data_IF_645758204667
#
_entry.id   IF_645758204667
#
_cell.length_a   1.000
_cell.length_b   1.000
_cell.length_c   1.000
_cell.angle_alpha   90.00
_cell.angle_beta   90.00
_cell.angle_gamma   90.00
#
_symmetry.space_group_name_H-M   'P 1'
#
loop_
_entity.id
_entity.type
_entity.pdbx_description
1 polymer ?
#
# COMPACT_ATOMS: atom_id res chain seq x y z
N UNK A 1 19.86 6.97 35.85
CA UNK A 1 19.40 6.45 34.44
C UNK A 1 18.12 6.59 34.35
N UNK A 2 17.46 7.17 33.10
CA UNK A 2 16.35 7.19 33.12
C UNK A 2 16.28 5.94 31.99
N UNK A 3 14.94 4.90 32.21
CA UNK A 3 14.95 4.31 31.18
C UNK A 3 13.97 4.65 30.21
N UNK A 4 14.71 4.44 29.07
CA UNK A 4 13.72 5.03 27.59
C UNK A 4 12.99 4.26 27.58
N UNK A 5 12.52 3.24 27.06
CA UNK A 5 12.34 2.46 26.93
C UNK A 5 10.79 2.78 27.95
N UNK A 6 10.57 2.48 28.82
CA UNK A 6 9.93 2.90 29.89
C UNK A 6 9.22 4.23 29.36
N UNK A 7 10.19 5.45 29.62
CA UNK A 7 9.11 6.94 28.99
C UNK A 7 8.57 6.47 27.61
N UNK A 8 8.92 6.01 26.82
CA UNK A 8 8.81 5.74 25.71
C UNK A 8 7.19 4.74 25.21
N UNK A 9 7.38 3.47 26.37
CA UNK A 9 6.50 3.18 26.10
C UNK A 9 4.96 3.80 27.26
N UNK A 10 5.66 4.96 28.31
CA UNK A 10 4.37 5.52 28.83
C UNK A 10 3.69 6.71 27.81
N UNK A 11 4.42 6.95 26.70
CA UNK A 11 3.91 7.81 25.63
C UNK A 11 3.00 6.67 24.53
N UNK A 12 3.51 5.70 24.45
CA UNK A 12 2.33 4.31 23.46
C UNK A 12 1.05 4.57 24.23
N UNK A 13 1.42 4.51 25.95
CA UNK A 13 0.06 3.46 26.76
C UNK A 13 -1.00 4.87 26.77
N UNK A 14 -0.69 6.44 26.31
CA UNK A 14 -1.94 7.15 25.98
C UNK A 14 -2.49 6.45 24.67
N UNK A 15 -2.36 5.99 23.64
CA UNK A 15 -2.90 5.50 22.52
C UNK A 15 -3.22 3.91 22.87
N UNK A 16 -3.38 3.69 23.95
CA UNK A 16 -3.64 2.10 23.98
C UNK A 16 -2.45 0.56 23.52
N UNK A 17 -1.17 1.46 22.97
CA UNK A 17 -0.37 0.91 22.47
C UNK A 17 0.54 0.18 23.87
N UNK A 18 0.62 -1.14 23.85
CA UNK A 18 1.90 -1.57 24.71
C UNK A 18 2.30 -2.96 24.26
N UNK A 19 3.24 -3.03 23.70
CA UNK A 19 4.22 -4.20 23.60
C UNK A 19 4.73 -4.85 24.57
N UNK A 20 5.05 -6.00 24.55
CA UNK A 20 5.61 -6.66 25.82
C UNK A 20 6.74 -6.54 26.32
N UNK A 21 7.67 -5.85 24.88
CA UNK A 21 9.06 -5.46 25.21
C UNK A 21 8.86 -4.11 24.25
N UNK A 22 10.04 -3.44 24.68
CA UNK A 22 10.22 -2.57 23.98
C UNK A 22 11.98 -2.64 23.84
N UNK A 23 12.75 -2.27 22.79
CA UNK A 23 13.96 -2.70 22.00
C UNK A 23 14.02 -1.39 21.64
N UNK A 24 15.13 -0.69 21.61
CA UNK A 24 15.67 0.76 21.64
C UNK A 24 17.44 0.54 19.79
N UNK A 25 16.62 -0.79 19.22
CA UNK A 25 18.02 -1.11 17.78
C UNK A 25 17.24 -0.04 17.16
N UNK A 26 16.81 0.55 16.73
CA UNK A 26 16.50 1.34 15.36
C UNK A 26 15.66 0.59 14.59
N UNK A 27 15.05 -0.29 15.08
CA UNK A 27 14.36 -1.26 13.88
C UNK A 27 12.69 -0.78 13.68
N UNK A 28 11.93 -1.40 12.82
CA UNK A 28 10.76 -1.06 13.13
C UNK A 28 10.23 -2.26 13.46
N UNK A 29 9.75 -2.29 14.84
CA UNK A 29 9.08 -3.61 15.69
C UNK A 29 7.53 -3.55 15.35
N UNK A 30 6.73 -4.77 15.00
CA UNK A 30 5.04 -4.77 15.21
C UNK A 30 4.39 -6.17 16.16
N UNK A 31 3.27 -5.59 16.69
CA UNK A 31 2.91 -6.07 17.91
C UNK A 31 1.35 -5.74 17.47
N UNK A 32 0.75 -7.13 18.16
CA UNK A 32 -0.74 -7.37 18.37
C UNK A 32 -1.45 -5.75 19.30
N UNK A 33 -2.47 -5.01 18.79
CA UNK A 33 -3.01 -3.77 19.15
C UNK A 33 -3.69 -4.56 20.53
N UNK A 34 -4.66 -4.22 21.32
CA UNK A 34 -5.66 -4.65 22.51
C UNK A 34 -6.60 -5.19 22.26
N UNK A 35 -7.45 -4.37 20.61
CA UNK A 35 -8.09 -4.86 19.40
C UNK A 35 -7.47 -5.80 18.37
N UNK A 36 -6.99 -6.65 18.53
CA UNK A 36 -6.30 -7.72 17.13
C UNK A 36 -6.52 -8.75 17.74
N UNK A 37 -6.88 -9.48 16.72
CA UNK A 37 -6.77 -11.13 16.55
C UNK A 37 -5.52 -11.54 16.59
N UNK A 38 -5.20 -12.71 17.39
CA UNK A 38 -3.61 -12.38 17.60
C UNK A 38 -3.31 -12.90 16.16
N UNK A 39 -1.89 -12.32 16.46
CA UNK A 39 -1.10 -12.45 15.42
C UNK A 39 -1.01 -11.31 14.27
N UNK A 40 -2.19 -10.32 14.01
CA UNK A 40 -2.68 -9.55 13.09
C UNK A 40 -1.75 -8.31 13.30
N UNK A 41 -0.74 -7.91 14.04
CA UNK A 41 0.13 -7.16 14.13
C UNK A 41 0.31 -5.82 14.11
N UNK A 42 -1.10 -5.35 14.26
CA UNK A 42 -1.56 -3.66 13.11
C UNK A 42 -0.58 -2.66 14.19
N UNK A 43 -0.28 -2.99 15.35
CA UNK A 43 0.27 -1.86 16.16
C UNK A 43 2.16 -1.63 15.60
N UNK A 44 2.72 -1.14 15.60
CA UNK A 44 4.16 -0.57 15.04
C UNK A 44 5.05 0.38 15.96
N UNK A 45 6.04 0.09 16.17
CA UNK A 45 7.17 0.89 17.13
C UNK A 45 8.62 1.29 16.19
N UNK A 46 9.28 1.53 16.70
CA UNK A 46 10.50 2.41 16.20
C UNK A 46 11.39 3.20 17.15
N UNK A 47 12.40 2.37 17.69
CA UNK A 47 13.42 3.45 18.90
C UNK A 47 14.86 3.66 18.47
N UNK A 48 15.51 4.48 18.77
CA UNK A 48 16.65 4.96 18.37
C UNK A 48 17.06 5.09 20.04
N UNK A 49 18.05 4.49 20.89
CA UNK A 49 18.38 4.71 22.26
C UNK A 49 19.68 5.52 21.94
N UNK A 50 20.18 5.79 20.82
CA UNK A 50 21.65 6.43 20.91
C UNK A 50 21.42 7.91 20.90
N UNK A 51 22.58 8.39 21.54
CA UNK A 51 22.20 10.34 21.23
C UNK A 51 20.87 10.29 22.08
N UNK A 52 20.49 11.54 21.58
CA UNK A 52 19.00 11.69 22.25
C UNK A 52 18.10 11.00 21.16
N UNK A 53 17.51 10.68 22.65
CA UNK A 53 16.78 9.21 22.06
C UNK A 53 15.06 9.60 21.44
N UNK A 54 14.89 8.89 20.15
CA UNK A 54 13.73 9.32 19.52
C UNK A 54 13.41 8.16 18.71
N UNK A 55 11.70 7.95 18.60
CA UNK A 55 10.81 7.13 18.05
C UNK A 55 9.98 8.03 17.19
N UNK A 56 8.93 6.71 16.88
CA UNK A 56 7.67 6.99 15.93
C UNK A 56 6.82 5.39 16.40
N UNK A 57 5.44 5.59 16.94
CA UNK A 57 4.54 4.53 16.63
C UNK A 57 3.49 4.54 16.14
N UNK A 58 2.65 3.73 16.33
CA UNK A 58 1.22 3.83 15.45
C UNK A 58 0.24 2.44 15.06
N UNK A 59 -0.71 2.48 14.83
CA UNK A 59 -1.24 1.40 14.40
C UNK A 59 -2.10 1.93 13.17
N UNK A 60 -1.53 0.81 12.18
CA UNK A 60 -2.82 0.89 10.73
C UNK A 60 -4.07 0.59 10.68
N UNK A 61 -4.71 -0.10 11.20
CA UNK A 61 -5.54 -0.08 11.44
C UNK A 61 -6.40 1.24 11.81
N UNK A 62 -6.25 1.63 12.72
CA UNK A 62 -6.77 3.56 13.32
C UNK A 62 -6.08 4.47 12.53
N UNK A 63 -4.85 4.52 11.34
CA UNK A 63 -3.73 5.71 10.69
C UNK A 63 -3.55 6.14 11.59
N UNK A 64 -3.02 5.79 12.88
CA UNK A 64 -2.46 6.05 14.16
C UNK A 64 -1.00 6.59 13.71
N UNK A 65 0.23 7.97 13.36
CA UNK A 65 1.18 7.54 13.39
C UNK A 65 1.95 8.91 14.37
N UNK A 66 2.29 8.28 15.53
CA UNK A 66 3.23 9.61 16.33
C UNK A 66 5.00 9.72 16.83
N UNK A 67 5.04 10.98 16.39
CA UNK A 67 6.76 10.77 16.61
C UNK A 67 6.80 11.13 18.45
N UNK A 68 7.56 10.89 18.77
CA UNK A 68 8.16 10.78 20.04
C UNK A 68 9.99 10.78 20.51
N UNK A 69 10.46 12.08 21.07
CA UNK A 69 11.62 12.01 21.46
C UNK A 69 11.63 12.48 23.05
N UNK A 70 12.81 11.72 23.66
CA UNK A 70 12.97 11.49 24.56
C UNK A 70 13.68 13.13 25.46
N UNK A 71 13.99 14.05 24.48
CA UNK A 71 14.21 15.06 25.73
C UNK A 71 12.78 16.56 24.49
N UNK A 72 12.38 16.84 25.75
CA UNK A 72 11.80 17.80 24.88
C UNK A 72 12.37 19.10 24.35
N UNK A 73 11.62 19.32 23.33
CA UNK A 73 12.11 20.43 21.92
C UNK A 73 12.99 21.87 22.39
N UNK A 74 12.59 22.39 23.93
CA UNK A 74 12.57 23.56 24.80
C UNK A 74 14.32 22.85 25.65
N UNK A 75 15.42 22.11 25.63
CA UNK A 75 16.06 21.54 26.19
C UNK A 75 17.52 20.53 25.33
N UNK A 76 16.90 20.66 23.86
CA UNK A 76 18.14 20.50 23.04
C UNK A 76 18.97 21.83 23.00
N UNK A 77 20.47 21.41 22.84
CA UNK A 77 21.22 22.31 22.47
C UNK A 77 21.41 22.56 21.03
N UNK A 78 21.83 23.25 20.34
CA UNK A 78 21.86 23.37 18.87
C UNK A 78 23.49 22.61 18.25
N UNK A 79 23.92 22.02 18.65
CA UNK A 79 24.72 20.95 18.71
C UNK A 79 24.14 19.58 18.39
N UNK A 80 23.03 18.94 19.45
CA UNK A 80 22.63 17.91 19.76
C UNK A 80 20.95 18.25 18.43
N UNK A 81 20.48 19.31 18.24
CA UNK A 81 19.68 19.19 17.26
C UNK A 81 20.20 19.16 15.77
N UNK A 82 21.56 19.45 15.30
CA UNK A 82 21.86 19.51 14.06
C UNK A 82 22.46 17.81 14.49
N UNK A 83 23.12 17.26 15.10
CA UNK A 83 22.93 15.97 15.01
C UNK A 83 22.02 14.99 14.83
N UNK A 84 20.52 15.04 16.06
CA UNK A 84 19.91 14.66 15.49
C UNK A 84 19.13 14.53 14.33
N UNK A 85 19.14 16.19 13.81
CA UNK A 85 18.21 16.82 12.10
C UNK A 85 19.20 15.38 10.92
N UNK A 86 20.54 15.57 10.84
CA UNK A 86 21.67 14.55 9.86
C UNK A 86 21.21 13.09 10.45
N UNK A 87 20.62 12.50 11.33
CA UNK A 87 20.16 10.96 11.76
C UNK A 87 19.06 11.08 11.24
N UNK A 88 18.16 11.76 11.13
CA UNK A 88 16.94 11.73 10.50
C UNK A 88 16.87 11.76 9.61
N UNK A 89 17.87 12.54 8.94
CA UNK A 89 18.07 12.76 7.10
C UNK A 89 18.56 11.45 6.57
N UNK A 90 19.64 11.21 7.10
CA UNK A 90 20.59 9.61 7.24
C UNK A 90 19.85 8.86 6.86
N UNK A 91 19.02 8.30 8.38
CA UNK A 91 17.77 7.19 7.88
C UNK A 91 16.74 7.37 6.93
N UNK A 92 16.38 8.56 6.68
CA UNK A 92 15.50 8.79 5.15
C UNK A 92 15.89 8.39 4.71
N UNK A 93 17.52 8.57 4.12
CA UNK A 93 18.17 8.29 2.81
C UNK A 93 18.63 6.47 2.22
N UNK A 94 18.47 6.44 3.44
CA UNK A 94 18.60 5.10 3.68
C UNK A 94 17.06 4.01 3.69
N UNK A 95 16.60 4.51 4.01
CA UNK A 95 14.98 3.96 3.82
C UNK A 95 14.83 3.99 2.45
N UNK A 96 14.65 5.17 2.22
CA UNK A 96 14.42 5.52 0.51
C UNK A 96 15.25 4.51 -0.47
N UNK A 97 16.58 4.40 -0.06
CA UNK A 97 17.43 3.67 -1.30
C UNK A 97 17.01 2.23 -0.74
N UNK A 98 16.58 1.64 0.18
CA UNK A 98 15.92 0.28 0.79
C UNK A 98 14.70 -0.14 0.00
N UNK A 99 13.82 1.08 -0.23
CA UNK A 99 12.78 0.98 -0.41
C UNK A 99 12.16 0.99 -2.03
N UNK A 100 13.74 1.26 -2.93
CA UNK A 100 13.24 1.99 -3.93
C UNK A 100 14.22 0.28 -4.89
N UNK A 101 15.01 -0.21 -4.08
CA UNK A 101 16.07 -1.58 -4.51
C UNK A 101 14.50 -2.32 -4.26
N UNK A 102 13.91 -3.11 -3.16
CA UNK A 102 13.21 -3.87 -3.15
C UNK A 102 12.09 -3.24 -4.03
N UNK A 103 11.75 -2.50 -4.28
CA UNK A 103 10.10 -1.78 -5.22
C UNK A 103 11.01 -2.54 -6.71
N UNK A 104 11.83 -2.21 -7.16
CA UNK A 104 12.93 -2.84 -8.41
C UNK A 104 13.01 -4.17 -8.37
N UNK A 105 13.24 -5.01 -7.10
CA UNK A 105 13.62 -6.47 -7.31
C UNK A 105 11.95 -6.58 -7.27
N UNK A 106 11.48 -6.34 -7.10
CA UNK A 106 9.93 -6.38 -7.18
C UNK A 106 9.09 -6.60 -8.24
N UNK A 107 9.15 -5.46 -9.04
CA UNK A 107 8.75 -5.26 -10.38
C UNK A 107 10.09 -6.36 -11.02
N UNK A 108 11.12 -6.59 -11.19
CA UNK A 108 11.34 -7.46 -11.98
C UNK A 108 10.50 -8.84 -11.57
N UNK A 109 10.88 -9.49 -10.15
CA UNK A 109 10.06 -10.82 -10.01
C UNK A 109 8.74 -10.34 -10.62
N UNK A 110 7.57 -9.84 -11.01
CA UNK A 110 6.37 -9.39 -11.23
C UNK A 110 6.46 -9.53 -13.31
N UNK A 111 7.55 -8.90 -13.78
CA UNK A 111 7.66 -9.20 -15.05
C UNK A 111 7.90 -10.85 -15.09
N UNK A 112 8.74 -11.26 -14.83
CA UNK A 112 8.97 -12.96 -14.84
C UNK A 112 7.67 -13.66 -14.68
N UNK A 113 6.94 -13.45 -13.80
CA UNK A 113 5.59 -14.38 -13.30
C UNK A 113 4.54 -13.48 -14.47
N UNK A 114 4.26 -12.25 -15.10
CA UNK A 114 3.83 -12.23 -15.98
C UNK A 114 3.86 -13.01 -17.43
N UNK A 115 5.31 -12.80 -17.96
CA UNK A 115 5.66 -13.92 -18.71
C UNK A 115 5.69 -15.26 -19.36
N UNK A 116 5.66 -16.11 -17.70
CA UNK A 116 5.11 -16.91 -17.67
C UNK A 116 3.72 -17.79 -17.55
N UNK A 117 2.92 -16.47 -17.47
CA UNK A 117 1.59 -16.60 -17.14
C UNK A 117 0.53 -16.71 -18.50
N UNK A 118 -0.66 -16.92 -18.27
CA UNK A 118 -1.67 -17.56 -19.64
C UNK A 118 -2.46 -16.76 -19.52
N UNK A 119 -3.06 -16.12 -20.73
CA UNK A 119 -4.34 -15.54 -20.95
C UNK A 119 -5.56 -15.85 -20.24
N UNK A 120 -5.85 -15.41 -19.20
CA UNK A 120 -7.22 -15.34 -18.78
C UNK A 120 -8.26 -15.39 -19.33
N UNK A 121 -9.12 -16.80 -19.20
CA UNK A 121 -10.58 -16.67 -20.24
C UNK A 121 -11.84 -16.53 -19.37
N UNK A 122 -12.75 -16.69 -20.10
CA UNK A 122 -14.14 -16.57 -19.23
C UNK A 122 -14.94 -17.33 -18.48
N UNK A 123 -13.79 -19.23 -18.62
CA UNK A 123 -14.30 -19.97 -17.47
C UNK A 123 -13.63 -19.69 -16.40
N UNK A 124 -13.13 -18.92 -15.75
CA UNK A 124 -12.12 -18.52 -14.83
C UNK A 124 -12.77 -18.41 -13.68
N UNK A 125 -12.77 -19.34 -12.88
CA UNK A 125 -14.25 -19.55 -11.77
C UNK A 125 -14.23 -18.61 -10.79
N UNK A 126 -13.32 -17.59 -10.46
CA UNK A 126 -13.55 -15.66 -10.35
C UNK A 126 -14.63 -15.17 -10.96
N UNK A 127 -14.32 -14.98 -12.05
CA UNK A 127 -15.06 -14.44 -13.55
C UNK A 127 -16.10 -14.86 -13.79
N UNK A 128 -16.45 -16.04 -13.51
CA UNK A 128 -17.77 -16.79 -13.51
C UNK A 128 -18.86 -16.41 -12.13
N UNK A 129 -18.12 -16.54 -11.39
CA UNK A 129 -18.82 -16.48 -10.14
C UNK A 129 -19.22 -14.55 -10.37
N UNK A 130 -18.60 -13.85 -10.66
CA UNK A 130 -18.54 -12.22 -10.55
C UNK A 130 -19.17 -11.64 -11.78
N UNK A 131 -20.12 -13.01 -12.62
CA UNK A 131 -20.35 -12.66 -13.86
C UNK A 131 -20.08 -11.55 -14.56
N UNK A 132 -18.31 -11.36 -14.68
CA UNK A 132 -17.66 -10.40 -15.41
C UNK A 132 -16.75 -11.24 -16.73
N UNK A 133 -15.75 -10.89 -17.45
CA UNK A 133 -14.79 -10.98 -17.78
C UNK A 133 -13.29 -10.50 -17.49
N UNK A 134 -12.56 -10.85 -18.10
CA UNK A 134 -10.98 -11.04 -17.60
C UNK A 134 -10.44 -9.88 -18.13
N UNK A 135 -11.05 -9.28 -19.62
CA UNK A 135 -10.54 -7.83 -20.05
C UNK A 135 -9.14 -8.10 -20.13
N UNK A 136 -7.98 -8.72 -20.60
CA UNK A 136 -6.90 -8.62 -21.16
C UNK A 136 -5.93 -8.99 -18.95
N UNK A 137 -6.85 -9.76 -18.47
CA UNK A 137 -5.81 -10.44 -17.35
C UNK A 137 -5.58 -11.79 -18.13
N UNK A 138 -4.25 -11.93 -16.82
CA UNK A 138 -3.57 -13.37 -16.66
C UNK A 138 -3.77 -14.33 -15.87
N UNK A 139 -3.71 -15.38 -16.05
CA UNK A 139 -4.04 -16.19 -14.81
C UNK A 139 -3.02 -17.25 -14.75
N UNK A 140 -2.63 -17.63 -13.93
CA UNK A 140 -1.62 -18.88 -13.66
C UNK A 140 -1.85 -20.79 -14.07
N UNK A 141 -0.93 -21.85 -14.23
CA UNK A 141 -0.99 -22.55 -15.08
C UNK A 141 -2.45 -23.51 -14.42
N UNK A 142 -2.62 -22.94 -12.88
CA UNK A 142 -4.19 -23.78 -12.63
C UNK A 142 -4.95 -23.51 -12.82
N UNK A 143 -5.47 -22.33 -13.59
CA UNK A 143 -6.79 -21.78 -14.21
C UNK A 143 -7.17 -20.76 -13.57
N UNK A 144 -7.31 -20.74 -12.34
CA UNK A 144 -7.76 -20.89 -10.86
C UNK A 144 -7.34 -19.13 -10.05
N UNK A 145 -6.50 -18.68 -10.37
CA UNK A 145 -6.01 -17.50 -9.72
C UNK A 145 -5.69 -16.79 -10.52
N UNK A 146 -6.30 -15.56 -10.97
CA UNK A 146 -6.40 -14.59 -11.67
C UNK A 146 -4.82 -13.71 -11.39
N UNK A 147 -4.31 -12.83 -12.54
CA UNK A 147 -3.21 -12.33 -12.43
C UNK A 147 -3.39 -10.72 -12.91
N UNK A 148 -3.37 -9.63 -11.93
CA UNK A 148 -3.65 -8.45 -12.23
C UNK A 148 -2.13 -7.42 -12.51
N UNK A 149 -1.99 -7.56 -13.77
CA UNK A 149 -1.07 -6.34 -13.77
C UNK A 149 -1.04 -4.76 -13.24
N UNK A 150 0.08 -4.22 -12.06
CA UNK A 150 -0.19 -3.16 -11.23
C UNK A 150 1.00 -2.24 -12.36
N UNK A 151 0.69 -1.42 -13.02
CA UNK A 151 1.57 -0.27 -14.06
C UNK A 151 1.17 0.94 -13.55
N UNK A 152 2.76 1.59 -13.44
CA UNK A 152 2.99 2.86 -13.58
C UNK A 152 2.24 3.75 -14.90
N UNK A 153 2.32 5.31 -14.56
CA UNK A 153 1.66 5.99 -15.65
C UNK A 153 2.38 5.87 -16.98
N UNK A 154 3.74 5.76 -17.19
CA UNK A 154 5.20 5.26 -17.90
C UNK A 154 4.29 3.70 -18.93
N UNK A 155 3.88 2.95 -18.07
CA UNK A 155 2.76 1.63 -18.72
C UNK A 155 4.08 0.54 -18.11
N UNK A 156 4.83 0.61 -17.03
CA UNK A 156 5.92 -0.11 -16.64
C UNK A 156 5.09 -1.46 -15.92
N UNK A 157 5.75 -2.39 -16.05
CA UNK A 157 4.63 -3.33 -14.23
C UNK A 157 5.47 -2.89 -13.17
N UNK A 158 5.61 -2.57 -12.03
CA UNK A 158 5.90 -2.32 -11.21
C UNK A 158 5.07 -3.33 -9.87
N UNK A 159 4.15 -3.77 -9.96
CA UNK A 159 3.24 -4.82 -8.70
C UNK A 159 2.43 -5.75 -9.66
N UNK A 160 2.04 -6.72 -8.95
CA UNK A 160 0.45 -7.74 -9.35
C UNK A 160 -0.11 -7.68 -8.16
N UNK A 161 -1.44 -7.98 -8.42
CA UNK A 161 -2.72 -7.90 -8.31
C UNK A 161 -3.29 -9.75 -8.24
N UNK A 162 -3.18 -10.47 -6.88
CA UNK A 162 -3.67 -12.13 -7.34
C UNK A 162 -4.97 -11.83 -6.88
N UNK A 163 -6.39 -12.57 -7.45
CA UNK A 163 -7.10 -12.81 -7.44
C UNK A 163 -6.91 -14.19 -7.40
N UNK A 164 -7.88 -15.14 -5.83
CA UNK A 164 -7.75 -16.29 -6.06
C UNK A 164 -8.93 -16.62 -6.34
N UNK A 165 -9.53 -18.17 -6.67
CA UNK A 165 -11.00 -18.34 -6.50
C UNK A 165 -12.05 -17.99 -5.95
N UNK A 166 -11.90 -18.10 -4.17
CA UNK A 166 -12.56 -17.62 -3.22
C UNK A 166 -12.70 -16.34 -3.47
N UNK A 167 -11.98 -15.45 -4.09
CA UNK A 167 -12.38 -14.25 -4.10
C UNK A 167 -11.36 -12.82 -3.38
N UNK A 168 -10.12 -14.44 -2.60
CA UNK A 168 -9.50 -13.44 -1.98
C UNK A 168 -8.36 -12.64 -2.82
N UNK A 169 -7.85 -11.82 -2.43
CA UNK A 169 -7.00 -10.68 -2.86
C UNK A 169 -5.67 -10.32 -2.66
N UNK A 170 -4.57 -10.65 -2.75
CA UNK A 170 -3.08 -10.16 -2.68
C UNK A 170 -2.41 -9.80 -3.41
N UNK A 171 -1.50 -8.40 -2.59
CA UNK A 171 -0.70 -7.78 -3.56
C UNK A 171 0.57 -8.66 -3.78
N UNK A 172 1.91 -8.70 -4.41
CA UNK A 172 2.97 -8.91 -3.98
C UNK A 172 3.38 -7.83 -3.21
N UNK A 173 4.17 -8.93 -2.45
CA UNK A 173 5.15 -7.49 -1.74
C UNK A 173 5.96 -7.36 -2.28
N UNK A 174 6.18 -5.74 -1.21
CA UNK A 174 7.13 -4.77 -2.11
C UNK A 174 7.08 -4.29 -3.32
N UNK A 175 6.02 -4.23 -3.48
CA UNK A 175 5.63 -3.86 -5.43
C UNK A 175 4.80 -2.54 -5.35
N UNK A 176 5.73 -1.77 -6.12
CA UNK A 176 5.11 -0.26 -5.89
C UNK A 176 3.39 -0.24 -6.74
N UNK A 177 2.94 0.28 -5.95
CA UNK A 177 0.81 0.62 -5.72
C UNK A 177 0.54 1.97 -6.30
N UNK A 178 0.91 2.53 -5.13
CA UNK A 178 0.56 4.15 -5.14
C UNK A 178 0.42 4.89 -6.32
N UNK A 179 -0.18 5.25 -6.85
CA UNK A 179 -0.06 6.12 -8.19
C UNK A 179 -0.64 5.07 -9.26
N UNK A 180 -0.18 3.51 -9.05
CA UNK A 180 -0.17 2.70 -10.20
C UNK A 180 -1.79 1.86 -10.30
N UNK A 181 -1.69 1.54 -11.44
CA UNK A 181 -3.13 0.88 -12.02
C UNK A 181 -3.51 0.10 -12.85
N UNK A 182 -4.42 -0.72 -12.84
CA UNK A 182 -4.39 -1.56 -14.34
C UNK A 182 -5.70 -0.65 -15.04
N UNK A 183 -5.78 -0.92 -16.32
CA UNK A 183 -6.21 -0.21 -17.59
C UNK A 183 -6.96 -1.27 -18.54
N UNK A 184 -8.01 -0.90 -18.64
CA UNK A 184 -8.55 -2.14 -19.91
C UNK A 184 -9.90 -1.38 -20.52
N UNK A 185 -10.42 -1.75 -21.84
CA UNK A 185 -11.04 -0.62 -22.56
C UNK A 185 -11.14 -0.18 -24.09
N UNK A 186 -9.38 0.24 -23.76
CA UNK A 186 -9.00 1.20 -24.81
C UNK A 186 -8.01 2.75 -24.30
N UNK A 187 -7.73 3.06 -25.09
CA UNK A 187 -7.17 4.29 -25.25
C UNK A 187 -8.60 5.14 -25.11
N UNK A 188 -8.30 5.95 -24.00
CA UNK A 188 -9.29 6.94 -23.34
C UNK A 188 -9.03 7.99 -24.44
N UNK A 189 -10.30 8.81 -24.82
CA UNK A 189 -10.46 9.97 -25.83
C UNK A 189 -11.01 11.11 -25.38
N UNK A 190 -12.31 10.63 -24.61
CA UNK A 190 -13.43 11.76 -24.34
C UNK A 190 -13.29 11.71 -22.36
N UNK A 191 -13.60 9.99 -22.02
CA UNK A 191 -13.53 9.62 -20.91
C UNK A 191 -12.96 8.67 -20.13
N UNK A 192 -12.86 8.63 -18.98
CA UNK A 192 -11.71 7.57 -18.38
C UNK A 192 -12.81 7.19 -17.18
N UNK A 193 -12.84 5.92 -16.49
CA UNK A 193 -13.75 5.56 -15.26
C UNK A 193 -12.23 5.21 -14.92
N UNK A 194 -12.34 5.22 -12.95
CA UNK A 194 -11.43 5.07 -11.91
C UNK A 194 -12.24 4.35 -10.93
N UNK A 195 -11.85 3.27 -10.37
CA UNK A 195 -12.66 2.60 -9.67
C UNK A 195 -11.67 1.88 -8.53
N UNK A 196 -12.17 0.89 -8.00
CA UNK A 196 -11.24 0.44 -6.59
C UNK A 196 -10.73 -1.22 -7.12
N UNK A 197 -11.78 -1.93 -7.11
CA UNK A 197 -11.99 -3.15 -7.83
C UNK A 197 -11.75 -3.52 -9.34
N UNK A 198 -11.37 -4.49 -9.84
CA UNK A 198 -11.37 -5.02 -11.36
C UNK A 198 -12.96 -5.27 -11.19
N UNK A 199 -13.48 -6.17 -10.44
CA UNK A 199 -14.89 -6.15 -10.49
C UNK A 199 -15.64 -5.29 -10.67
N UNK A 200 -15.20 -4.77 -10.26
CA UNK A 200 -16.26 -3.53 -9.90
C UNK A 200 -15.88 -2.74 -11.72
N UNK A 201 -15.02 -2.52 -12.04
CA UNK A 201 -13.97 -1.84 -13.33
C UNK A 201 -14.84 -2.69 -14.28
N UNK A 202 -14.77 -4.02 -14.33
CA UNK A 202 -15.18 -4.60 -15.38
C UNK A 202 -16.94 -4.74 -15.87
N UNK A 203 -17.67 -4.41 -14.40
CA UNK A 203 -19.17 -4.12 -14.80
C UNK A 203 -19.25 -2.85 -15.54
N UNK A 204 -18.47 -1.80 -14.88
CA UNK A 204 -18.44 -0.34 -15.35
C UNK A 204 -18.45 -0.42 -16.81
N UNK A 205 -16.99 -1.06 -17.27
CA UNK A 205 -16.79 -1.11 -18.84
C UNK A 205 -17.81 -1.67 -19.25
N UNK A 206 -18.66 -3.18 -19.08
CA UNK A 206 -19.63 -4.00 -19.48
C UNK A 206 -21.05 -3.30 -20.36
N UNK A 207 -21.27 -2.40 -19.19
CA UNK A 207 -22.62 -1.47 -19.29
C UNK A 207 -22.20 -0.01 -20.17
N UNK A 208 -20.84 0.63 -19.98
CA UNK A 208 -20.90 2.12 -20.56
C UNK A 208 -19.91 1.95 -21.51
N UNK A 209 -18.87 0.73 -22.02
CA UNK A 209 -18.08 0.83 -23.31
C UNK A 209 -16.87 1.68 -22.18
N UNK A 210 -17.08 2.83 -21.60
CA UNK A 210 -16.12 3.68 -21.13
C UNK A 210 -14.53 2.90 -20.76
N UNK A 211 -13.65 3.57 -21.48
CA UNK A 211 -12.08 2.89 -20.51
C UNK A 211 -12.01 2.98 -19.26
N UNK A 212 -11.34 1.67 -18.44
CA UNK A 212 -11.11 2.04 -16.43
C UNK A 212 -9.96 2.13 -16.52
N UNK A 213 -9.71 2.47 -15.53
CA UNK A 213 -8.38 2.19 -14.35
C UNK A 213 -9.23 2.36 -13.60
N UNK A 214 -8.26 0.48 -12.61
CA UNK A 214 -8.45 0.05 -11.14
C UNK A 214 -7.54 0.42 -10.20
N UNK A 215 -8.00 0.68 -8.95
CA UNK A 215 -7.04 1.46 -8.28
C UNK A 215 -6.82 0.38 -6.92
N UNK A 216 -7.09 -0.47 -7.27
CA UNK A 216 -6.58 -1.88 -5.93
C UNK A 216 -7.76 -1.47 -4.68
N UNK A 217 -7.30 -0.16 -4.08
CA UNK A 217 -8.47 0.16 -2.76
C UNK A 217 -8.71 2.04 -3.12
N UNK A 218 -9.16 2.35 -2.02
CA UNK A 218 -9.93 3.54 -1.78
C UNK A 218 -8.93 4.62 -1.59
N UNK A 219 -7.81 4.22 -0.70
CA UNK A 219 -6.55 5.34 -0.59
C UNK A 219 -5.44 4.87 -1.69
N UNK A 220 -5.83 4.61 -2.99
CA UNK A 220 -4.76 4.84 -4.05
C UNK A 220 -5.74 5.46 -4.97
N UNK A 221 -7.44 5.63 -5.02
CA UNK A 221 -8.01 6.49 -5.83
C UNK A 221 -7.32 7.81 -6.41
N UNK A 222 -7.23 8.74 -5.35
CA UNK A 222 -6.79 10.27 -5.59
C UNK A 222 -5.11 9.79 -6.32
N UNK A 223 -4.30 9.15 -6.00
CA UNK A 223 -3.26 9.13 -6.34
C UNK A 223 -3.07 8.73 -7.98
N UNK A 224 -3.77 7.68 -8.10
CA UNK A 224 -3.85 7.12 -9.44
C UNK A 224 -4.71 8.19 -10.30
N UNK A 225 -6.02 8.76 -9.91
CA UNK A 225 -6.36 10.02 -10.69
C UNK A 225 -5.61 11.31 -10.60
N UNK A 226 -4.69 11.48 -9.94
CA UNK A 226 -3.83 12.27 -10.27
C UNK A 226 -2.55 12.24 -11.66
N UNK A 227 -2.11 10.63 -11.20
CA UNK A 227 -1.49 10.27 -12.09
C UNK A 227 -1.41 10.17 -13.76
N UNK A 228 -3.14 9.72 -13.82
CA UNK A 228 -4.15 9.91 -15.02
C UNK A 228 -3.81 11.17 -15.74
N UNK A 229 -4.50 12.26 -14.69
CA UNK A 229 -4.44 13.40 -15.02
C UNK A 229 -3.35 14.18 -15.97
N UNK A 230 -2.35 14.00 -15.17
CA UNK A 230 -0.82 14.22 -15.84
C UNK A 230 -0.64 13.45 -16.93
N UNK A 231 -0.86 12.07 -17.65
CA UNK A 231 -0.76 11.57 -18.76
C UNK A 231 -1.83 12.05 -19.74
N UNK A 232 -3.32 12.36 -18.87
CA UNK A 232 -4.46 12.49 -19.97
C UNK A 232 -5.12 13.41 -19.77
N UNK A 233 -4.22 14.53 -20.03
CA UNK A 233 -4.95 16.48 -19.38
C UNK A 233 -6.28 16.33 -19.74
N UNK A 234 -6.62 16.28 -21.31
CA UNK A 234 -8.05 16.51 -21.68
C UNK A 234 -8.94 15.55 -21.52
N UNK A 235 -8.70 14.62 -20.86
CA UNK A 235 -10.02 13.07 -20.65
C UNK A 235 -10.65 13.77 -19.17
N UNK A 236 -12.22 13.68 -19.53
CA UNK A 236 -12.92 13.47 -18.48
C UNK A 236 -12.63 12.28 -17.25
N UNK A 237 -11.67 12.32 -15.95
CA UNK A 237 -12.20 11.75 -15.15
C UNK A 237 -12.81 11.31 -14.24
N UNK A 238 -13.82 9.65 -14.02
CA UNK A 238 -14.77 10.29 -13.55
C UNK A 238 -14.04 9.09 -12.49
N UNK A 239 -14.08 9.27 -10.97
CA UNK A 239 -14.17 8.40 -10.09
C UNK A 239 -15.20 7.69 -9.66
N UNK A 240 -14.92 6.36 -9.31
CA UNK A 240 -16.23 5.59 -9.26
C UNK A 240 -15.90 4.93 -7.95
N UNK A 241 -16.15 5.48 -7.06
CA UNK A 241 -15.67 4.57 -5.42
C UNK A 241 -16.97 4.10 -5.04
N UNK A 242 -16.54 2.95 -4.36
CA UNK A 242 -17.70 2.09 -3.93
C UNK A 242 -18.25 2.54 -2.29
N UNK A 243 -19.32 2.42 -2.65
CA UNK A 243 -20.48 2.77 -1.29
C UNK A 243 -20.50 2.33 -0.14
N UNK A 244 -19.31 1.97 0.65
CA UNK A 244 -19.38 1.22 2.18
C UNK A 244 -19.65 1.97 3.27
N UNK A 245 -20.26 3.01 3.16
CA UNK A 245 -20.59 3.75 4.12
C UNK A 245 -22.15 2.82 5.47
N UNK A 246 -22.25 1.60 4.69
CA UNK A 246 -23.37 0.81 5.81
C UNK A 246 -22.01 -0.54 5.97
N UNK A 247 -21.30 -0.80 5.69
CA UNK A 247 -20.58 -2.12 5.48
C UNK A 247 -19.78 -2.45 6.77
N UNK A 248 -20.37 -2.80 7.74
CA UNK A 248 -19.42 -3.48 9.08
C UNK A 248 -18.38 -4.25 9.21
N UNK A 249 -17.57 -3.71 9.61
CA UNK A 249 -15.54 -4.62 9.05
C UNK A 249 -15.71 -5.49 10.15
#
# INVERSE_FOLDING_TARGET
MTNIEAEFGAAMAVYDLAPAEIIADGKRRRFDAADDKKGKKSAWYILYGDGVPAGAFGNWKTDLSEKWCGKSDQKMTPIENAEYRARVDKARQEAEHTRLQLEADAAAVCVRVLAGAQEATDDNPYCVRKGIKPYGLKEFKDKRTLIVPIRDAAGAVTSLQFIYEDGTKRLKSHGKVKGCYYSFGGKPTDTLLVCEGFATGASLFAVTGYPVAVAFNAGNLEPVARALRGKLPGVRIVVCADDDRFNEQ
#
